data_IF_944391762616
#
_entry.id   IF_944391762616
#
_cell.length_a   1.000
_cell.length_b   1.000
_cell.length_c   1.000
_cell.angle_alpha   90.00
_cell.angle_beta   90.00
_cell.angle_gamma   90.00
#
_symmetry.space_group_name_H-M   'P 1'
#
loop_
_entity.id
_entity.type
_entity.pdbx_description
1 polymer ?
#
# COMPACT_ATOMS: atom_id res chain seq x y z
N UNK A 1 11.69 12.35 11.89
CA UNK A 1 12.50 13.40 11.17
C UNK A 1 11.62 14.48 10.86
N UNK A 2 12.09 15.80 10.86
CA UNK A 2 11.65 16.74 10.33
C UNK A 2 12.53 17.36 9.08
N UNK A 3 11.10 17.34 7.44
CA UNK A 3 11.94 18.33 6.50
C UNK A 3 11.18 19.27 6.16
N UNK A 4 11.76 20.33 5.35
CA UNK A 4 10.98 20.86 4.84
C UNK A 4 11.56 20.82 3.53
N UNK A 5 10.71 20.93 2.59
CA UNK A 5 9.84 20.93 1.27
C UNK A 5 9.04 22.01 0.82
N UNK A 6 9.43 22.02 -0.38
CA UNK A 6 8.58 23.59 -0.95
C UNK A 6 7.11 22.68 -1.78
N UNK A 7 5.75 22.98 -1.29
CA UNK A 7 4.89 22.36 -2.01
C UNK A 7 3.75 23.32 -2.51
N UNK A 8 3.60 23.74 -3.72
CA UNK A 8 2.61 24.53 -4.39
C UNK A 8 1.30 24.48 -3.82
N UNK A 9 0.66 25.70 -3.50
CA UNK A 9 -0.32 26.12 -2.29
C UNK A 9 -1.49 25.39 -3.10
N UNK A 10 -1.83 25.90 -4.19
CA UNK A 10 -2.72 24.41 -5.22
C UNK A 10 -2.71 23.07 -4.49
N UNK A 11 -1.59 22.47 -4.90
CA UNK A 11 -1.89 20.96 -4.80
C UNK A 11 -1.46 20.57 -3.08
N UNK A 12 -1.65 21.82 -2.26
CA UNK A 12 -1.79 21.71 -1.09
C UNK A 12 -2.81 21.20 -0.62
N UNK A 13 -4.01 22.41 -0.85
CA UNK A 13 -5.33 22.47 -0.92
C UNK A 13 -6.05 21.59 -1.47
N UNK A 14 -5.95 20.92 -2.86
CA UNK A 14 -5.96 20.08 -3.33
C UNK A 14 -5.70 18.49 -2.53
N UNK A 15 -4.87 18.26 -1.45
CA UNK A 15 -4.73 17.43 -0.50
C UNK A 15 -5.66 17.09 0.29
N UNK A 16 -5.13 18.48 1.29
CA UNK A 16 -6.64 18.95 1.98
C UNK A 16 -7.71 18.47 2.16
N UNK A 17 -8.45 18.91 0.94
CA UNK A 17 -9.48 18.57 -0.01
C UNK A 17 -9.84 16.95 0.11
N UNK A 18 -9.41 16.59 -0.47
CA UNK A 18 -9.05 14.58 -1.05
C UNK A 18 -8.81 14.42 -0.14
N UNK A 19 -8.54 14.42 1.14
CA UNK A 19 -8.00 13.71 2.34
C UNK A 19 -8.84 13.96 4.08
N UNK A 20 -9.60 15.53 3.69
CA UNK A 20 -10.62 15.66 4.86
C UNK A 20 -9.83 15.97 6.21
N UNK A 21 -8.21 16.36 5.64
CA UNK A 21 -7.16 16.44 7.16
C UNK A 21 -7.62 18.17 7.57
N UNK A 22 -7.71 18.07 8.97
CA UNK A 22 -7.25 19.39 9.54
C UNK A 22 -6.11 20.24 9.83
N UNK A 23 -4.94 19.63 9.10
CA UNK A 23 -3.37 19.95 9.12
C UNK A 23 -2.85 19.62 7.95
N UNK A 24 -1.62 21.09 7.02
CA UNK A 24 -1.67 20.89 5.94
C UNK A 24 -0.70 19.15 6.90
N UNK A 25 -0.05 19.12 7.45
CA UNK A 25 1.04 17.63 7.74
C UNK A 25 0.04 16.37 7.83
N UNK A 26 -0.79 16.50 8.13
CA UNK A 26 -1.82 15.56 8.22
C UNK A 26 -2.13 15.09 6.66
N UNK A 27 -2.41 16.14 5.89
CA UNK A 27 -2.53 16.40 4.68
C UNK A 27 -1.51 15.10 3.53
N UNK A 28 -0.35 15.77 4.34
CA UNK A 28 0.94 15.07 3.41
C UNK A 28 1.03 13.62 3.82
N UNK A 29 0.97 13.43 5.58
CA UNK A 29 0.97 12.07 5.93
C UNK A 29 0.18 11.38 5.27
N UNK A 30 -0.73 11.88 5.17
CA UNK A 30 -1.82 10.65 4.19
C UNK A 30 -2.22 10.10 2.64
N UNK A 31 -1.15 11.31 2.00
CA UNK A 31 -1.05 11.42 0.59
C UNK A 31 0.23 10.42 0.55
N UNK A 32 1.64 10.62 1.17
CA UNK A 32 2.50 9.50 1.48
C UNK A 32 2.25 8.54 2.27
N UNK A 33 1.15 8.09 2.96
CA UNK A 33 0.63 6.68 3.25
C UNK A 33 -0.32 5.84 2.07
N UNK A 34 -0.77 6.87 1.26
CA UNK A 34 -1.47 6.44 -0.04
C UNK A 34 -0.85 5.73 -1.05
N UNK A 35 0.26 6.53 -1.28
CA UNK A 35 1.34 6.60 -2.52
C UNK A 35 1.88 5.28 -2.06
N UNK A 36 2.53 4.69 -1.04
CA UNK A 36 3.33 3.40 -0.66
C UNK A 36 2.51 2.32 -0.27
N UNK A 37 0.93 2.40 -0.17
CA UNK A 37 0.08 2.18 -0.22
C UNK A 37 -0.03 1.52 -1.66
N UNK A 38 -0.29 2.30 -2.45
CA UNK A 38 -0.26 1.62 -4.07
C UNK A 38 1.02 1.05 -4.95
N UNK A 39 1.93 1.17 -4.58
CA UNK A 39 3.11 1.17 -4.42
C UNK A 39 3.54 -0.42 -4.09
N UNK A 40 3.03 -0.82 -3.02
CA UNK A 40 2.65 -1.93 -1.99
C UNK A 40 2.14 -3.26 -3.00
N UNK A 41 1.04 -2.67 -3.71
CA UNK A 41 0.03 -3.21 -3.94
C UNK A 41 0.50 -3.35 -5.68
N UNK A 42 1.00 -2.62 -6.73
CA UNK A 42 2.00 -2.63 -7.90
C UNK A 42 3.19 -3.85 -7.90
N UNK A 43 3.91 -3.72 -6.68
CA UNK A 43 4.41 -5.51 -6.25
C UNK A 43 4.30 -6.36 -6.00
N UNK A 44 2.85 -6.57 -5.74
CA UNK A 44 2.07 -7.34 -5.48
C UNK A 44 1.31 -8.17 -6.80
N UNK A 45 0.84 -6.98 -7.53
CA UNK A 45 0.56 -7.40 -8.88
C UNK A 45 1.52 -7.97 -9.89
N UNK A 46 2.83 -7.29 -9.57
CA UNK A 46 3.68 -8.10 -10.27
C UNK A 46 4.35 -9.34 -10.22
N UNK A 47 3.88 -9.71 -8.59
CA UNK A 47 4.04 -11.20 -8.30
C UNK A 47 2.70 -12.36 -8.80
N UNK A 48 2.14 -11.18 -9.18
CA UNK A 48 0.73 -12.19 -9.54
C UNK A 48 1.30 -13.66 -10.70
N UNK A 49 1.43 -14.73 -11.07
CA UNK A 49 1.88 -15.30 -12.13
C UNK A 49 3.04 -15.83 -11.87
N UNK A 50 3.80 -15.02 -11.04
CA UNK A 50 5.28 -15.63 -11.14
C UNK A 50 5.75 -16.78 -9.95
N UNK A 51 4.67 -17.17 -9.31
CA UNK A 51 5.03 -17.91 -8.18
C UNK A 51 4.75 -19.43 -8.95
N UNK A 52 6.06 -20.09 -9.24
CA UNK A 52 6.32 -21.24 -9.75
C UNK A 52 6.20 -22.30 -8.98
N UNK A 53 6.14 -22.60 -7.37
CA UNK A 53 5.85 -23.21 -6.36
C UNK A 53 5.12 -22.96 -5.25
N UNK A 54 3.93 -22.18 -5.85
CA UNK A 54 2.91 -22.28 -4.72
C UNK A 54 2.24 -23.58 -4.45
N UNK A 55 1.61 -23.75 -3.29
CA UNK A 55 0.73 -25.01 -3.15
C UNK A 55 -0.81 -25.34 -3.75
N UNK A 56 -0.47 -26.25 -4.66
CA UNK A 56 -1.84 -26.46 -5.30
C UNK A 56 -2.98 -26.79 -4.14
N UNK A 57 -3.97 -26.42 -4.24
CA UNK A 57 -5.32 -27.40 -3.39
C UNK A 57 -5.26 -28.63 -3.05
N UNK A 58 -4.68 -29.28 -3.69
CA UNK A 58 -4.04 -30.77 -3.02
C UNK A 58 -3.00 -30.99 -2.07
N UNK A 59 -2.10 -30.34 -2.14
CA UNK A 59 -1.21 -29.70 -1.49
C UNK A 59 -1.32 -29.54 -0.03
N UNK A 60 -2.43 -28.73 -0.14
CA UNK A 60 -3.54 -27.95 1.15
C UNK A 60 -4.01 -29.09 1.81
N UNK A 61 -4.18 -29.98 1.13
CA UNK A 61 -5.39 -31.47 1.19
C UNK A 61 -4.46 -31.91 2.31
N UNK A 62 -3.38 -32.40 1.88
CA UNK A 62 -2.49 -33.68 2.64
C UNK A 62 -1.85 -32.78 3.26
N UNK A 63 -1.51 -31.32 3.52
CA UNK A 63 -0.97 -30.70 4.87
C UNK A 63 -2.08 -30.71 5.98
N UNK A 64 -3.25 -30.79 5.85
CA UNK A 64 -4.66 -30.81 6.14
C UNK A 64 -4.72 -31.80 7.46
N UNK A 65 -4.68 -32.76 6.29
CA UNK A 65 -4.98 -34.74 6.81
C UNK A 65 -3.78 -35.18 7.24
N UNK A 66 -2.51 -34.62 7.02
CA UNK A 66 -1.26 -34.91 7.95
C UNK A 66 -1.27 -34.22 9.63
N UNK A 67 -2.47 -33.61 10.03
CA UNK A 67 -2.50 -32.86 11.32
C UNK A 67 -3.49 -33.95 12.13
N UNK A 68 -4.40 -34.88 11.30
CA UNK A 68 -4.95 -35.41 12.11
C UNK A 68 -3.92 -36.65 12.72
#
# INVERSE_FOLDING_TARGET
MKTTIDIPEKQLMEAIKNTKAKTKREAILHAVRDFNRRQRLKKLSKALGTFESFMTQDDLKKMREDIE
#
